data_IF_753183117975
#
_entry.id   IF_753183117975
#
_cell.length_a   1.000
_cell.length_b   1.000
_cell.length_c   1.000
_cell.angle_alpha   90.00
_cell.angle_beta   90.00
_cell.angle_gamma   90.00
#
_symmetry.space_group_name_H-M   'P 1'
#
loop_
_entity.id
_entity.type
_entity.pdbx_description
1 polymer ?
#
# COMPACT_ATOMS: atom_id res chain seq x y z
N UNK A 1 13.10 -9.35 -1.72
CA UNK A 1 12.07 -8.21 -1.61
C UNK A 1 11.39 -8.15 -1.13
N UNK A 2 10.38 -7.62 -0.62
CA UNK A 2 9.23 -7.19 0.19
C UNK A 2 7.71 -7.37 -0.02
N UNK A 3 7.72 -7.11 -1.76
CA UNK A 3 6.75 -6.64 -2.59
C UNK A 3 6.51 -8.25 -3.17
N UNK A 4 7.77 -8.79 -3.09
CA UNK A 4 7.72 -10.41 -3.54
C UNK A 4 6.78 -10.28 -5.01
N UNK A 5 5.76 -11.05 -5.91
CA UNK A 5 4.71 -11.20 -6.86
C UNK A 5 3.69 -10.37 -6.78
N UNK A 6 3.79 -9.58 -5.84
CA UNK A 6 2.37 -8.69 -6.07
C UNK A 6 2.78 -7.45 -6.68
N UNK A 7 2.33 -7.27 -7.92
CA UNK A 7 2.39 -6.50 -9.19
C UNK A 7 1.99 -4.83 -8.46
N UNK A 8 2.92 -3.86 -8.21
CA UNK A 8 1.67 -2.53 -7.27
C UNK A 8 0.88 -2.08 -8.29
N UNK A 9 0.20 -1.52 -7.55
CA UNK A 9 -1.01 -0.77 -8.96
C UNK A 9 -0.62 0.73 -8.35
N UNK A 10 -0.14 1.40 -9.15
CA UNK A 10 -0.05 3.03 -8.57
C UNK A 10 -1.14 3.60 -8.85
N UNK A 11 -1.91 4.09 -8.04
CA UNK A 11 -2.82 5.03 -8.06
C UNK A 11 -2.81 6.26 -7.85
N UNK A 12 -3.31 7.06 -8.83
CA UNK A 12 -3.12 8.65 -8.31
C UNK A 12 -4.68 9.36 -7.39
N UNK A 13 -3.70 9.74 -6.41
CA UNK A 13 -5.03 10.64 -5.45
C UNK A 13 -4.45 11.91 -5.34
N UNK A 14 -5.22 12.81 -6.01
CA UNK A 14 -4.87 14.07 -6.01
C UNK A 14 -5.79 14.84 -4.74
N UNK A 15 -5.10 15.04 -3.94
CA UNK A 15 -5.64 16.06 -2.76
C UNK A 15 -5.67 17.59 -2.94
N UNK A 16 -5.76 17.72 -3.52
CA UNK A 16 -6.52 19.52 -3.91
C UNK A 16 -5.22 20.28 -3.83
N UNK A 17 -4.98 21.42 -2.75
CA UNK A 17 -4.28 22.21 -2.27
C UNK A 17 -2.61 21.51 -1.96
N UNK A 18 -3.12 20.25 -1.92
CA UNK A 18 -1.41 19.39 -1.16
C UNK A 18 -1.09 18.70 -2.51
N UNK A 19 -1.69 18.74 -3.43
CA UNK A 19 -1.19 18.41 -4.94
C UNK A 19 -1.13 17.09 -5.39
N UNK A 20 -1.10 16.25 -6.03
CA UNK A 20 -0.94 15.29 -7.01
C UNK A 20 -0.16 14.13 -5.94
N UNK A 21 -0.96 13.20 -5.48
CA UNK A 21 0.29 12.11 -4.51
C UNK A 21 0.00 10.66 -5.79
N UNK A 22 0.85 9.77 -5.37
CA UNK A 22 0.75 8.76 -6.01
C UNK A 22 0.85 7.08 -4.92
N UNK A 23 0.36 6.27 -4.83
CA UNK A 23 0.29 5.69 -4.13
C UNK A 23 0.45 4.05 -4.61
N UNK A 24 1.07 3.48 -4.34
CA UNK A 24 1.50 1.92 -4.59
C UNK A 24 0.39 1.09 -4.04
N UNK A 25 -0.44 0.69 -4.51
CA UNK A 25 -1.67 -0.31 -3.66
C UNK A 25 -0.99 -1.60 -4.25
N UNK A 26 -1.10 -2.44 -3.25
CA UNK A 26 -0.37 -3.88 -3.27
C UNK A 26 -1.28 -4.72 -3.17
N UNK A 27 -2.10 -6.14 -4.08
CA UNK A 27 -3.51 -6.72 -3.38
C UNK A 27 -3.65 -7.27 -4.81
N UNK A 28 -4.95 -8.02 -4.60
CA UNK A 28 -5.89 -7.78 -4.19
C UNK A 28 -5.37 -8.42 -2.36
N UNK A 29 -5.97 -8.19 -1.33
CA UNK A 29 -5.76 -9.07 -0.13
C UNK A 29 -6.87 -9.89 0.40
N UNK A 30 -7.15 -11.14 0.50
CA UNK A 30 -7.93 -11.95 1.12
C UNK A 30 -9.23 -11.12 2.55
N UNK A 31 -8.61 -10.77 3.26
CA UNK A 31 -9.31 -10.27 4.55
C UNK A 31 -7.89 -8.58 4.59
N UNK A 32 -8.93 -8.26 5.76
CA UNK A 32 -8.19 -7.16 6.41
C UNK A 32 -6.67 -6.98 7.12
N UNK A 33 -6.41 -8.50 8.00
CA UNK A 33 -5.67 -9.03 8.18
C UNK A 33 -4.34 -9.23 7.61
N UNK A 34 -4.77 -9.90 6.34
CA UNK A 34 -3.59 -10.22 5.30
C UNK A 34 -2.98 -9.12 4.97
N UNK A 35 -3.46 -8.13 4.70
CA UNK A 35 -3.05 -6.53 4.19
C UNK A 35 -2.52 -6.06 5.72
N UNK A 36 -2.88 -5.92 6.78
CA UNK A 36 -1.98 -5.50 7.95
C UNK A 36 -0.57 -6.41 8.05
N UNK A 37 -0.99 -7.16 8.30
CA UNK A 37 0.65 -8.09 8.34
C UNK A 37 1.54 -8.07 6.97
N UNK A 38 1.13 -8.03 5.80
CA UNK A 38 1.87 -7.12 4.83
C UNK A 38 2.41 -5.59 4.75
N UNK A 39 1.79 -4.94 5.44
CA UNK A 39 1.66 -3.71 5.85
C UNK A 39 3.21 -3.69 6.95
N UNK A 40 2.85 -4.31 7.65
CA UNK A 40 3.78 -4.45 8.70
C UNK A 40 4.99 -5.00 8.28
N UNK A 41 5.03 -5.65 7.45
CA UNK A 41 6.70 -6.24 6.78
C UNK A 41 7.07 -5.36 5.93
N UNK A 42 6.11 -4.97 5.49
CA UNK A 42 7.03 -3.61 4.70
C UNK A 42 7.43 -2.24 5.58
N UNK A 43 6.82 -2.50 6.11
CA UNK A 43 7.15 -1.03 7.28
C UNK A 43 8.50 -1.62 8.30
N UNK A 44 8.38 -2.81 8.44
CA UNK A 44 9.83 -3.24 9.08
C UNK A 44 11.00 -3.51 8.27
N UNK A 45 10.48 -3.28 7.05
CA UNK A 45 11.48 -3.26 5.80
C UNK A 45 11.87 -1.72 5.58
N UNK A 46 11.15 -0.94 6.14
CA UNK A 46 11.51 0.81 5.72
C UNK A 46 10.65 1.63 4.53
N UNK A 47 10.14 0.42 4.27
CA UNK A 47 8.69 1.03 3.42
C UNK A 47 7.47 1.87 3.86
N UNK A 48 6.85 2.66 3.64
CA UNK A 48 5.87 3.41 3.86
C UNK A 48 4.62 2.47 3.66
N UNK A 49 3.95 2.35 4.26
CA UNK A 49 2.51 1.76 3.71
C UNK A 49 1.19 1.97 5.14
N UNK A 50 0.32 1.79 4.25
CA UNK A 50 -0.85 2.38 4.75
C UNK A 50 -2.24 1.82 4.09
N UNK A 51 -3.19 0.38 5.11
CA UNK A 51 -4.03 -0.45 5.00
C UNK A 51 -5.21 0.73 5.01
N UNK A 52 -6.11 0.42 2.98
CA UNK A 52 -7.18 1.55 3.24
C UNK A 52 -8.08 0.35 4.24
N UNK A 53 -9.13 1.62 4.79
CA UNK A 53 -10.30 1.04 5.61
C UNK A 53 -11.20 1.84 4.72
N UNK A 54 -12.31 1.20 4.01
CA UNK A 54 -13.60 1.92 3.80
C UNK A 54 -14.26 2.30 4.89
#
# INVERSE_FOLDING_TARGET
SVLGNHAPVIKRADLGTKGVHYRAMVGPFGNQDQAAQFCGNLKAAGGQCFVQRN
#
